data_IF_827231419092
#
_entry.id   IF_827231419092
#
_cell.length_a   1.000
_cell.length_b   1.000
_cell.length_c   1.000
_cell.angle_alpha   90.00
_cell.angle_beta   90.00
_cell.angle_gamma   90.00
#
_symmetry.space_group_name_H-M   'P 1'
#
loop_
_entity.id
_entity.type
_entity.pdbx_description
1 polymer ?
#
# COMPACT_ATOMS: atom_id res chain seq x y z
N UNK A 1 -2.76 14.02 18.95
CA UNK A 1 -2.28 13.99 17.28
C UNK A 1 -1.21 13.67 17.13
N UNK A 2 -1.25 12.27 16.60
CA UNK A 2 0.86 11.96 16.45
C UNK A 2 1.05 12.73 14.77
N UNK A 3 2.11 12.96 14.85
CA UNK A 3 2.23 13.96 13.56
C UNK A 3 2.38 12.33 12.56
N UNK A 4 1.78 12.53 11.12
CA UNK A 4 2.33 12.17 10.41
C UNK A 4 3.65 11.36 10.10
N UNK A 5 3.36 10.21 10.93
CA UNK A 5 5.35 9.98 10.26
C UNK A 5 5.75 9.93 9.20
N UNK A 6 5.31 9.96 8.06
CA UNK A 6 5.89 10.00 6.66
C UNK A 6 6.47 11.42 6.27
N UNK A 7 6.27 12.21 7.41
CA UNK A 7 6.12 14.06 7.50
C UNK A 7 7.91 14.29 8.32
N UNK A 8 7.97 12.78 9.05
CA UNK A 8 9.19 13.09 10.64
C UNK A 8 10.34 12.00 9.43
N UNK A 9 11.57 12.01 9.25
CA UNK A 9 12.68 11.76 8.64
C UNK A 9 12.62 10.16 9.29
N UNK A 10 12.72 10.55 10.14
CA UNK A 10 12.57 9.28 11.75
C UNK A 10 11.88 8.13 11.28
N UNK A 11 10.74 9.42 11.30
CA UNK A 11 9.02 8.14 11.16
C UNK A 11 9.00 7.40 9.36
N UNK A 12 9.82 8.24 8.62
CA UNK A 12 9.67 7.57 7.52
C UNK A 12 11.17 6.26 7.43
N UNK A 13 12.12 6.16 8.00
CA UNK A 13 13.12 4.87 8.14
C UNK A 13 12.38 4.45 8.85
N UNK A 14 11.66 4.43 9.73
CA UNK A 14 10.73 3.25 10.53
C UNK A 14 9.51 2.43 9.50
N UNK A 15 8.74 3.28 9.00
CA UNK A 15 7.81 3.03 7.78
C UNK A 15 8.45 2.18 6.76
N UNK A 16 9.27 2.70 6.37
CA UNK A 16 9.70 2.37 4.63
C UNK A 16 11.05 1.24 4.91
N UNK A 17 12.13 0.90 5.91
CA UNK A 17 12.50 0.18 6.17
C UNK A 17 12.03 -1.44 6.32
N UNK A 18 11.08 -0.96 6.35
CA UNK A 18 9.88 -2.36 6.60
C UNK A 18 9.10 -2.57 5.47
N UNK A 19 9.42 -2.17 4.29
CA UNK A 19 8.65 -2.33 2.96
C UNK A 19 9.94 -3.27 2.41
N UNK A 20 9.61 -4.30 1.39
CA UNK A 20 10.48 -4.47 0.49
C UNK A 20 11.03 -3.91 -0.57
N UNK A 21 9.98 -2.96 -0.85
CA UNK A 21 10.58 -1.33 -2.03
C UNK A 21 11.28 -0.41 -1.19
N UNK A 22 11.28 -0.24 -0.18
CA UNK A 22 12.28 0.53 1.00
C UNK A 22 11.67 1.84 0.12
N UNK A 23 10.46 2.37 -0.08
CA UNK A 23 10.00 3.49 -0.58
C UNK A 23 8.51 3.73 -0.51
N UNK A 24 8.07 4.91 -0.37
CA UNK A 24 6.26 5.01 -0.38
C UNK A 24 5.91 4.59 -1.71
N UNK A 25 5.17 4.45 -1.64
CA UNK A 25 4.00 3.86 -2.94
C UNK A 25 3.69 5.14 -3.85
N UNK A 26 3.91 5.70 -5.11
CA UNK A 26 3.00 6.70 -5.49
C UNK A 26 1.41 6.66 -5.48
N UNK A 27 0.64 7.30 -5.68
CA UNK A 27 -0.84 7.34 -6.13
C UNK A 27 -1.23 6.61 -6.78
N UNK A 28 -0.59 6.79 -8.10
CA UNK A 28 -0.85 5.55 -9.35
C UNK A 28 -0.87 4.13 -8.98
N UNK A 29 0.30 3.92 -8.03
CA UNK A 29 0.65 2.57 -7.74
C UNK A 29 -0.55 1.63 -6.83
N UNK A 30 -0.93 2.43 -5.88
CA UNK A 30 -2.63 2.16 -5.23
C UNK A 30 -3.54 2.15 -6.03
N UNK A 31 -3.79 3.79 -7.02
CA UNK A 31 -5.10 3.46 -7.30
C UNK A 31 -5.07 2.80 -8.73
N UNK A 32 -4.31 2.20 -9.21
CA UNK A 32 -4.26 1.18 -10.46
C UNK A 32 -5.51 0.12 -9.78
N UNK A 33 -5.15 -0.63 -8.24
CA UNK A 33 -6.07 -1.68 -8.21
C UNK A 33 -7.28 -1.24 -7.92
N UNK A 34 -7.88 -0.17 -7.66
CA UNK A 34 -9.65 0.39 -7.86
C UNK A 34 -10.31 0.01 -9.34
N UNK A 35 -9.71 0.32 -9.93
CA UNK A 35 -10.23 -0.06 -11.56
C UNK A 35 -10.47 -1.55 -11.56
N UNK A 36 -9.51 -2.32 -11.03
CA UNK A 36 -9.48 -3.75 -11.20
C UNK A 36 -10.76 -4.57 -10.10
N UNK A 37 -10.86 -3.99 -9.44
CA UNK A 37 -12.08 -3.97 -8.36
C UNK A 37 -13.37 -4.34 -8.37
N UNK A 38 -13.21 -2.79 -9.81
CA UNK A 38 -14.83 -2.48 -10.25
C UNK A 38 -14.45 -2.84 -11.18
N UNK A 39 -14.10 -3.98 -12.09
CA UNK A 39 -14.40 -4.37 -13.12
C UNK A 39 -14.68 -5.73 -13.07
N UNK A 40 -15.76 -6.33 -14.12
CA UNK A 40 -16.10 -7.69 -14.19
C UNK A 40 -15.28 -8.80 -14.12
N UNK A 41 -13.59 -8.54 -14.21
CA UNK A 41 -12.92 -9.27 -13.59
C UNK A 41 -12.76 -9.75 -12.15
N UNK A 42 -13.26 -8.85 -11.71
CA UNK A 42 -13.10 -9.05 -10.36
C UNK A 42 -14.33 -9.68 -9.56
N UNK A 43 -15.18 -9.93 -10.15
CA UNK A 43 -16.59 -10.41 -10.14
C UNK A 43 -16.65 -11.78 -9.27
N UNK A 44 -15.96 -12.52 -8.78
CA UNK A 44 -15.92 -13.68 -7.71
C UNK A 44 -15.01 -13.15 -6.85
N UNK A 45 -14.53 -11.80 -6.24
CA UNK A 45 -13.40 -11.37 -5.49
C UNK A 45 -14.65 -10.97 -4.14
N UNK A 46 -15.29 -11.65 -3.24
CA UNK A 46 -16.08 -11.08 -2.30
C UNK A 46 -15.24 -11.09 -0.64
N UNK A 47 -15.48 -10.59 -0.32
CA UNK A 47 -15.04 -10.45 1.43
C UNK A 47 -13.70 -10.70 1.45
N UNK A 48 -12.33 -10.78 0.63
CA UNK A 48 -11.21 -10.96 0.02
C UNK A 48 -10.52 -9.37 0.10
N UNK A 49 -9.18 -9.42 0.39
CA UNK A 49 -8.19 -7.92 0.55
C UNK A 49 -7.24 -8.62 -0.53
N UNK A 50 -7.21 -6.93 -1.26
CA UNK A 50 -6.18 -6.99 -2.20
C UNK A 50 -5.37 -6.38 -1.61
N UNK A 51 -3.83 -6.56 -1.30
CA UNK A 51 -2.61 -6.23 -0.74
C UNK A 51 -1.74 -5.19 -1.60
N UNK A 52 -1.91 -4.35 -1.35
CA UNK A 52 -0.80 -3.34 -2.54
C UNK A 52 -0.15 -2.48 -1.21
N UNK A 53 1.01 -2.94 -0.72
CA UNK A 53 1.84 -2.16 0.34
C UNK A 53 3.45 -2.56 0.35
N UNK A 54 3.66 -2.71 -0.82
CA UNK A 54 5.36 -2.34 -1.21
C UNK A 54 6.09 -3.89 -0.55
N UNK A 55 5.29 -4.79 -0.46
CA UNK A 55 6.18 -5.78 0.66
C UNK A 55 5.52 -5.87 1.88
N UNK A 56 5.04 -5.15 2.31
CA UNK A 56 5.08 -5.00 4.02
C UNK A 56 4.79 -5.91 4.68
N UNK A 57 3.43 -7.06 4.01
CA UNK A 57 2.71 -7.59 4.57
C UNK A 57 3.37 -9.31 4.18
N UNK A 58 4.43 -9.36 3.25
CA UNK A 58 4.97 -10.71 3.03
C UNK A 58 6.34 -10.82 3.31
N UNK A 59 7.22 -10.38 4.19
CA UNK A 59 8.25 -10.72 4.82
C UNK A 59 8.54 -11.17 6.29
#
# INVERSE_FOLDING_TARGET
MVPFRLADPDGQKDILGTTIMQRPAQPEEVAGAVPFLASDEASYMTGSEMVVDGGYTAQ
#
